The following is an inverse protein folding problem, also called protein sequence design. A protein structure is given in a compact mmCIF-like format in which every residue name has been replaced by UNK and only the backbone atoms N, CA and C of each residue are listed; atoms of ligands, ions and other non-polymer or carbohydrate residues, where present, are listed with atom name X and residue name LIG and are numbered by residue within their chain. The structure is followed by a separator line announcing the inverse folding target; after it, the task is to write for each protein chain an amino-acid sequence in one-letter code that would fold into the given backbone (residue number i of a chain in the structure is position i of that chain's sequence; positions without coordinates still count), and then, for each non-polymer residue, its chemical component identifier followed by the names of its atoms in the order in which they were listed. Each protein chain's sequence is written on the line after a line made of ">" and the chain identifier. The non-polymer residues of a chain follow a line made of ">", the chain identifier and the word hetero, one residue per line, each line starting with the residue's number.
data_IF_858314466145
#
_entry.id   IF_858314466145
#
_cell.length_a   1.000
_cell.length_b   1.000
_cell.length_c   1.000
_cell.angle_alpha   90.00
_cell.angle_beta   90.00
_cell.angle_gamma   90.00
#
_symmetry.space_group_name_H-M   'P 1'
#
loop_
_entity.id
_entity.type
_entity.pdbx_description
1 polymer ?
#
# COMPACT_ATOMS: atom_id res chain seq x y z
N UNK A 1 4.56 -15.15 -19.02
CA UNK A 1 4.80 -14.23 -19.04
C UNK A 1 6.55 -14.20 -19.29
N UNK A 2 7.19 -13.44 -19.81
CA UNK A 2 8.07 -13.14 -19.68
C UNK A 2 8.86 -11.88 -18.81
N UNK A 3 9.63 -12.64 -17.69
CA UNK A 3 9.81 -12.28 -16.28
C UNK A 3 10.96 -11.01 -17.00
N UNK A 4 10.66 -9.81 -16.38
CA UNK A 4 11.30 -8.77 -16.71
C UNK A 4 12.69 -8.33 -15.63
N UNK A 5 14.08 -8.20 -15.98
CA UNK A 5 14.86 -8.05 -15.79
C UNK A 5 14.54 -6.63 -14.72
N UNK A 6 15.09 -6.98 -13.37
CA UNK A 6 15.31 -5.58 -12.76
C UNK A 6 16.37 -4.65 -13.06
N UNK A 7 16.59 -3.09 -13.22
CA UNK A 7 17.08 -2.32 -13.71
C UNK A 7 17.09 -1.21 -12.72
N UNK A 8 18.29 -0.37 -12.83
CA UNK A 8 18.53 0.63 -12.24
C UNK A 8 17.41 1.95 -13.00
N UNK A 9 17.66 1.58 -14.80
CA UNK A 9 16.47 2.28 -15.11
C UNK A 9 15.01 1.98 -14.58
N UNK A 10 14.42 1.11 -14.30
CA UNK A 10 13.07 1.22 -14.16
C UNK A 10 12.91 1.49 -12.77
N UNK A 11 14.25 1.23 -11.67
CA UNK A 11 14.09 1.71 -10.30
C UNK A 11 13.73 2.76 -10.62
N UNK A 12 14.68 3.67 -11.22
CA UNK A 12 14.76 5.35 -11.07
C UNK A 12 13.12 5.45 -11.67
N UNK A 13 12.98 5.51 -12.83
CA UNK A 13 11.61 6.17 -13.22
C UNK A 13 10.41 5.33 -11.97
N UNK A 14 10.32 4.16 -11.96
CA UNK A 14 9.85 3.93 -11.09
C UNK A 14 9.40 5.37 -9.39
N UNK A 15 10.67 5.36 -8.67
CA UNK A 15 11.02 6.72 -7.96
C UNK A 15 10.63 8.08 -7.95
N UNK A 16 10.73 8.14 -9.09
CA UNK A 16 9.96 9.75 -10.03
C UNK A 16 8.31 9.50 -10.18
N UNK A 17 8.05 8.56 -10.07
CA UNK A 17 6.59 8.01 -10.25
C UNK A 17 6.44 7.90 -8.89
N UNK A 18 7.03 7.83 -7.96
CA UNK A 18 6.36 7.16 -6.13
C UNK A 18 6.51 8.98 -5.45
N UNK A 19 7.53 9.85 -5.97
CA UNK A 19 7.32 11.32 -5.28
C UNK A 19 5.93 12.41 -6.08
N UNK A 20 5.50 11.90 -7.03
CA UNK A 20 4.29 12.31 -7.28
C UNK A 20 3.08 11.82 -6.32
N UNK A 21 3.03 10.42 -6.40
CA UNK A 21 2.06 9.66 -5.30
C UNK A 21 2.17 10.18 -4.23
N UNK A 22 3.10 10.29 -3.66
CA UNK A 22 3.46 11.03 -1.94
C UNK A 22 3.87 12.21 -1.85
N UNK A 23 3.29 13.27 -3.11
CA UNK A 23 2.69 14.32 -2.67
C UNK A 23 1.10 14.62 -3.08
N UNK A 24 0.96 13.54 -3.88
CA UNK A 24 -1.20 13.73 -4.11
C UNK A 24 -1.50 13.27 -2.73
N UNK A 25 -0.81 11.83 -1.69
CA UNK A 25 -0.89 11.21 -0.42
C UNK A 25 -1.01 12.32 0.48
N UNK A 26 -0.50 12.88 0.15
CA UNK A 26 0.43 14.26 1.33
C UNK A 26 -1.20 15.42 1.49
N UNK A 27 -1.59 15.93 0.29
CA UNK A 27 -2.56 16.56 -0.41
C UNK A 27 -3.91 15.90 0.22
N UNK A 28 -3.81 14.57 -0.10
CA UNK A 28 -5.23 14.02 0.36
C UNK A 28 -5.67 13.84 2.17
N UNK A 29 -4.27 13.79 3.05
CA UNK A 29 -4.20 13.78 4.27
C UNK A 29 -4.60 15.55 4.33
N UNK A 30 -3.75 16.17 3.96
CA UNK A 30 -4.32 17.28 4.56
C UNK A 30 -6.07 17.59 4.05
N UNK A 31 -6.59 17.44 3.28
CA UNK A 31 -7.72 17.80 2.45
C UNK A 31 -9.23 16.83 3.49
N UNK A 32 -8.51 15.57 3.96
CA UNK A 32 -9.58 14.55 4.21
C UNK A 32 -9.75 13.92 5.53
N UNK A 33 -8.23 14.60 6.62
CA UNK A 33 -8.38 14.04 7.87
C UNK A 33 -7.75 15.35 8.92
N UNK A 34 -9.70 15.79 9.26
CA UNK A 34 -9.56 16.55 10.78
C UNK A 34 -8.91 15.16 11.49
N UNK A 35 -7.78 15.61 12.24
CA UNK A 35 -7.25 15.10 13.03
C UNK A 35 -7.09 15.76 14.69
N UNK A 36 -8.77 16.42 14.92
CA UNK A 36 -9.93 16.64 16.13
C UNK A 36 -11.08 15.98 16.17
N UNK A 37 -11.18 15.39 14.73
CA UNK A 37 -12.59 14.45 14.51
C UNK A 37 -12.36 13.18 14.90
N UNK A 38 -11.32 12.85 15.45
CA UNK A 38 -10.62 11.02 14.91
C UNK A 38 -11.69 10.13 15.05
N UNK A 39 -12.54 10.42 16.14
CA UNK A 39 -13.71 9.61 16.10
C UNK A 39 -15.49 9.22 15.01
N UNK A 40 -14.86 10.23 14.27
CA UNK A 40 -15.52 10.27 13.02
C UNK A 40 -15.47 9.59 12.27
N UNK A 41 -16.78 8.73 11.78
CA UNK A 41 -16.36 7.25 10.69
C UNK A 41 -16.24 7.72 9.75
N UNK A 42 -16.27 9.46 8.99
CA UNK A 42 -15.63 9.83 7.57
C UNK A 42 -14.03 9.70 8.02
N UNK A 43 -13.73 10.23 9.04
CA UNK A 43 -12.40 10.74 9.55
C UNK A 43 -11.46 9.26 8.94
N UNK A 44 -12.17 8.21 10.25
CA UNK A 44 -12.04 6.73 10.11
C UNK A 44 -11.63 6.05 8.40
N UNK A 45 -12.85 6.13 8.07
CA UNK A 45 -12.95 5.93 6.62
C UNK A 45 -11.66 6.56 5.81
N UNK A 46 -11.49 7.68 5.66
CA UNK A 46 -10.12 8.60 4.98
C UNK A 46 -9.27 8.04 5.42
N UNK A 47 -8.60 7.68 6.85
CA UNK A 47 -7.54 7.35 7.24
C UNK A 47 -7.12 5.97 6.89
N UNK A 48 -8.32 4.84 6.88
CA UNK A 48 -8.17 3.64 6.57
C UNK A 48 -7.58 3.02 4.76
N UNK A 49 -8.08 4.15 4.37
CA UNK A 49 -8.48 4.35 2.46
C UNK A 49 -6.53 4.68 2.24
N UNK A 50 -6.46 6.13 2.99
CA UNK A 50 -5.04 6.70 2.78
C UNK A 50 -3.76 5.20 3.55
N UNK A 51 -4.37 4.60 4.48
CA UNK A 51 -3.50 3.88 4.97
C UNK A 51 -3.16 2.82 3.84
N UNK A 52 -4.29 2.00 3.62
CA UNK A 52 -4.00 1.42 2.31
C UNK A 52 -3.20 1.84 0.99
N UNK A 53 -3.47 2.80 0.20
CA UNK A 53 -2.61 3.53 -0.51
C UNK A 53 -1.14 3.68 -0.08
N UNK A 54 -0.65 4.45 1.40
CA UNK A 54 0.69 4.14 2.27
C UNK A 54 0.93 2.28 1.39
N UNK A 55 0.38 1.79 2.45
CA UNK A 55 1.10 0.05 1.77
C UNK A 55 1.21 -0.54 0.92
N UNK A 56 0.25 0.05 -0.15
CA UNK A 56 0.52 0.17 -1.60
C UNK A 56 1.56 0.65 -2.23
N UNK A 57 2.38 1.75 -1.94
CA UNK A 57 2.92 2.36 -2.53
C UNK A 57 4.72 2.24 -2.11
N UNK A 58 4.38 1.59 -0.51
CA UNK A 58 5.63 0.96 0.09
C UNK A 58 5.92 -0.28 -0.78
N UNK A 59 4.80 -1.03 -1.22
CA UNK A 59 4.85 -2.36 -2.16
C UNK A 59 5.44 -1.77 -3.44
N UNK A 60 5.13 -1.50 -4.00
CA UNK A 60 5.42 -0.26 -5.53
C UNK A 60 7.31 -0.46 -5.25
N UNK A 61 7.04 0.27 -4.09
CA UNK A 61 8.94 1.01 -3.42
C UNK A 61 10.02 -0.40 -3.37
N UNK A 62 9.41 -1.63 -2.53
CA UNK A 62 10.04 -3.01 -2.53
C UNK A 62 10.07 -3.63 -3.52
N UNK A 63 9.09 -3.61 -4.93
CA UNK A 63 8.78 -4.31 -6.27
C UNK A 63 9.93 -3.30 -7.13
N UNK A 64 10.31 -2.50 -6.75
CA UNK A 64 11.35 -1.38 -7.37
C UNK A 64 12.70 -2.03 -7.10
N UNK A 65 13.31 -1.99 -6.27
CA UNK A 65 14.34 -2.90 -5.46
C UNK A 65 15.09 -4.36 -5.66
N UNK A 66 13.68 -4.84 -4.97
CA UNK A 66 13.68 -6.19 -4.79
C UNK A 66 13.31 -7.46 -5.87
N UNK A 67 14.15 -8.37 -6.02
CA UNK A 67 13.56 -8.62 -6.93
C UNK A 67 14.10 -10.51 -6.82
N UNK A 68 13.48 -11.58 -7.74
CA UNK A 68 14.09 -13.22 -7.62
C UNK A 68 15.04 -13.32 -8.11
N UNK A 69 16.41 -14.09 -7.45
CA UNK A 69 17.45 -14.38 -7.70
C UNK A 69 17.28 -16.31 -8.17
N UNK A 70 17.88 -16.46 -9.92
CA UNK A 70 17.28 -17.77 -10.02
C UNK A 70 18.52 -18.82 -10.21
N UNK A 71 18.76 -19.86 -9.38
CA UNK A 71 19.70 -20.64 -9.15
C UNK A 71 21.08 -20.86 -10.82
N UNK A 72 19.87 -20.70 -11.76
CA UNK A 72 20.80 -20.32 -12.92
C UNK A 72 21.19 -18.88 -13.85
N UNK A 73 20.63 -18.30 -13.27
CA UNK A 73 21.05 -16.97 -13.61
C UNK A 73 21.76 -15.85 -12.66
N UNK A 74 22.63 -15.04 -13.17
CA UNK A 74 23.15 -13.73 -12.91
C UNK A 74 22.34 -12.33 -12.82
N UNK A 75 20.85 -12.34 -12.66
CA UNK A 75 19.58 -11.61 -13.14
C UNK A 75 18.98 -12.00 -11.67
N UNK A 76 18.88 -10.49 -11.06
CA UNK A 76 17.35 -10.45 -10.63
C UNK A 76 16.41 -9.95 -11.64
N UNK A 77 15.30 -10.75 -11.31
CA UNK A 77 13.79 -10.66 -11.64
C UNK A 77 12.79 -10.18 -11.83
N UNK A 78 12.61 -9.17 -11.42
CA UNK A 78 10.94 -8.06 -11.09
C UNK A 78 9.85 -9.35 -10.57
N UNK A 79 9.37 -9.22 -9.79
CA UNK A 79 8.33 -10.05 -8.65
C UNK A 79 7.31 -9.41 -9.20
N UNK A 80 6.31 -10.37 -9.57
CA UNK A 80 4.80 -9.85 -9.77
C UNK A 80 3.89 -9.63 -8.59
N UNK A 81 3.46 -8.47 -8.44
CA UNK A 81 2.53 -7.91 -7.26
C UNK A 81 2.28 -8.75 -6.29
N UNK A 82 1.24 -9.69 -6.45
CA UNK A 82 1.16 -10.89 -5.18
C UNK A 82 2.15 -11.50 -4.60
N UNK A 83 3.49 -11.90 -5.29
CA UNK A 83 4.47 -11.87 -4.90
C UNK A 83 5.09 -11.55 -4.28
N UNK A 84 5.51 -9.84 -4.49
CA UNK A 84 6.16 -8.63 -3.67
C UNK A 84 4.87 -8.50 -2.08
N UNK A 85 3.82 -8.97 -2.52
CA UNK A 85 2.72 -9.12 -1.40
C UNK A 85 3.01 -9.54 -0.02
N UNK A 86 3.09 -11.32 -0.53
CA UNK A 86 3.78 -12.41 0.29
C UNK A 86 5.04 -11.79 0.69
N UNK A 87 6.09 -11.43 0.38
CA UNK A 87 7.35 -11.89 0.61
C UNK A 87 7.61 -9.97 1.42
N UNK A 88 6.82 -9.15 1.40
CA UNK A 88 6.69 -8.11 1.69
C UNK A 88 5.49 -7.58 2.67
N UNK A 89 4.23 -8.03 3.07
CA UNK A 89 3.63 -7.43 3.66
C UNK A 89 3.15 -8.86 4.68
N UNK A 90 3.11 -9.90 4.35
CA UNK A 90 2.39 -11.48 4.78
C UNK A 90 3.74 -11.98 5.48
N UNK A 91 4.85 -11.77 4.90
CA UNK A 91 6.49 -12.24 5.20
C UNK A 91 6.14 -13.96 4.68
N UNK A 92 5.73 -14.05 4.28
CA UNK A 92 5.28 -15.86 3.33
C UNK A 92 6.15 -15.81 2.21
N UNK A 93 7.40 -15.76 2.01
CA UNK A 93 8.25 -16.54 0.76
C UNK A 93 9.43 -17.45 1.49
N UNK A 94 9.16 -18.31 0.48
CA UNK A 94 10.12 -19.04 0.23
C UNK A 94 11.50 -18.52 -0.58
N UNK A 95 11.14 -18.04 -1.69
CA UNK A 95 11.73 -17.12 -2.18
C UNK A 95 13.14 -16.52 -1.80
N UNK A 96 14.05 -17.02 -2.66
CA UNK A 96 15.60 -16.35 -1.68
C UNK A 96 15.31 -15.14 -2.65
N UNK A 97 15.35 -13.60 -2.46
CA UNK A 97 15.52 -12.20 -3.04
C UNK A 97 16.96 -11.86 -3.00
N UNK A 98 16.97 -10.65 -3.90
CA UNK A 98 18.45 -10.07 -3.90
C UNK A 98 18.06 -8.88 -4.41
N UNK A 99 18.78 -7.70 -3.97
CA UNK A 99 18.41 -5.90 -4.20
C UNK A 99 19.69 -5.34 -5.47
N UNK A 100 18.97 -4.65 -6.19
CA UNK A 100 19.88 -3.75 -7.41
C UNK A 100 20.91 -2.69 -6.41
N UNK A 101 22.26 -3.09 -6.16
CA UNK A 101 23.11 -2.34 -5.89
C UNK A 101 23.26 -1.46 -6.23
N UNK A 102 22.76 0.09 -4.96
CA UNK A 102 22.48 1.48 -5.77
C UNK A 102 23.74 2.07 -5.89
N UNK A 103 23.80 3.17 -6.64
CA UNK A 103 24.76 4.83 -6.15
C UNK A 103 24.28 5.41 -4.90
N UNK A 104 25.14 6.14 -4.36
CA UNK A 104 24.57 7.24 -3.36
C UNK A 104 23.84 7.77 -3.45
N UNK A 105 23.47 8.64 -4.54
CA UNK A 105 22.43 9.32 -5.64
C UNK A 105 21.00 8.88 -5.08
N UNK A 106 21.15 7.31 -5.91
CA UNK A 106 20.16 6.59 -5.94
C UNK A 106 19.23 6.34 -4.15
N UNK A 107 20.48 6.10 -3.71
CA UNK A 107 20.50 5.64 -2.07
C UNK A 107 19.47 7.00 -1.61
N UNK A 108 20.35 7.73 -2.13
CA UNK A 108 19.62 9.15 -1.28
C UNK A 108 18.55 9.53 -1.62
N UNK A 109 18.12 9.21 -3.16
CA UNK A 109 16.48 9.51 -3.47
C UNK A 109 15.80 8.22 -3.24
N UNK A 110 15.92 7.27 -2.65
CA UNK A 110 15.58 6.23 -2.18
C UNK A 110 15.11 6.34 -0.51
N UNK A 111 15.93 7.18 0.64
CA UNK A 111 15.87 7.37 1.61
C UNK A 111 14.51 8.76 2.19
N UNK A 112 14.73 9.91 1.08
CA UNK A 112 13.59 11.02 1.03
C UNK A 112 12.88 10.46 0.81
N UNK A 113 12.41 9.23 0.01
CA UNK A 113 11.29 8.74 -0.10
C UNK A 113 10.59 7.66 0.93
N UNK A 114 11.11 7.15 2.20
CA UNK A 114 10.94 6.42 3.05
C UNK A 114 10.39 8.18 4.54
N UNK A 115 11.15 9.19 4.17
CA UNK A 115 10.70 10.23 4.88
C UNK A 115 9.25 10.84 4.58
N UNK A 116 9.26 10.74 3.32
CA UNK A 116 7.78 11.40 2.68
C UNK A 116 6.77 10.47 2.82
N UNK A 117 6.89 9.06 2.99
CA UNK A 117 6.14 8.28 3.21
C UNK A 117 5.74 8.06 5.46
N UNK A 118 6.82 8.55 6.14
CA UNK A 118 6.71 8.76 7.28
C UNK A 118 5.81 9.67 7.63
N UNK A 119 5.73 10.81 6.99
CA UNK A 119 5.47 12.21 7.46
C UNK A 119 3.78 12.21 7.28
N UNK A 120 3.78 11.61 6.07
CA UNK A 120 1.92 11.00 5.90
C UNK A 120 1.46 9.94 6.70
N UNK A 121 2.39 8.97 6.89
CA UNK A 121 1.93 7.87 8.47
C UNK A 121 1.93 9.08 9.65
N UNK A 122 2.22 9.85 9.92
CA UNK A 122 2.51 10.99 10.94
C UNK A 122 0.78 11.17 10.71
N UNK A 123 0.11 12.20 10.07
CA UNK A 123 -1.51 11.92 9.62
C UNK A 123 -2.55 11.31 9.89
N UNK A 124 -2.10 10.02 9.74
CA UNK A 124 -3.15 8.51 10.12
C UNK A 124 -2.74 8.23 11.93
N UNK A 125 -1.36 8.99 12.09
CA UNK A 125 -1.74 8.47 13.21
C UNK A 125 -2.39 8.10 14.75
N UNK A 126 -3.12 9.32 14.53
CA UNK A 126 -4.49 9.40 15.61
C UNK A 126 -5.83 8.73 15.47
N UNK A 127 -5.86 8.23 14.24
CA UNK A 127 -6.71 7.27 13.70
C UNK A 127 -6.48 5.84 14.65
N UNK A 128 -4.75 5.93 14.20
CA UNK A 128 -4.25 4.41 14.98
C UNK A 128 -4.14 4.99 16.50
N UNK A 129 -5.02 4.84 17.20
CA UNK A 129 -5.21 6.02 18.34
C UNK A 129 -4.47 4.83 19.61
N UNK A 130 -3.51 5.28 19.86
CA UNK A 130 -2.06 4.49 20.79
C UNK A 130 -3.17 4.18 22.21
N UNK A 131 -4.17 4.58 22.38
CA UNK A 131 -5.04 4.42 23.69
C UNK A 131 -6.17 3.59 23.12
N UNK A 132 -6.53 3.26 22.16
CA UNK A 132 -7.20 2.04 22.38
C UNK A 132 -6.41 0.87 22.89
N UNK A 133 -7.64 0.08 23.07
CA UNK A 133 -6.76 -1.50 23.52
C UNK A 133 -5.59 -2.44 22.53
N UNK A 134 -4.54 -2.80 22.57
CA UNK A 134 -3.99 -2.67 21.58
C UNK A 134 -4.23 -3.96 20.72
N UNK A 135 -4.95 -4.76 21.57
CA UNK A 135 -5.78 -5.89 20.82
C UNK A 135 -6.96 -5.08 19.79
N UNK A 136 -7.63 -4.29 19.74
CA UNK A 136 -8.74 -4.17 19.29
C UNK A 136 -8.26 -3.03 17.55
N UNK A 137 -6.57 -2.64 17.61
CA UNK A 137 -5.85 -2.30 16.93
C UNK A 137 -5.25 -3.66 15.92
N UNK A 138 -4.63 -4.82 16.50
CA UNK A 138 -4.30 -5.78 15.97
C UNK A 138 -5.37 -6.69 15.29
N UNK A 139 -6.14 -6.74 15.95
CA UNK A 139 -7.91 -7.09 15.24
C UNK A 139 -7.90 -6.28 13.81
N UNK A 140 -7.91 -4.78 14.07
CA UNK A 140 -8.01 -3.98 13.30
C UNK A 140 -7.08 -4.00 11.84
N UNK A 141 -5.56 -4.37 12.13
CA UNK A 141 -4.72 -5.11 11.51
C UNK A 141 -5.25 -6.23 10.26
N UNK A 142 -5.70 -7.14 11.20
CA UNK A 142 -6.08 -8.31 10.61
C UNK A 142 -7.16 -7.86 9.62
N UNK A 143 -8.21 -7.21 10.37
CA UNK A 143 -9.00 -7.21 8.88
C UNK A 143 -8.46 -6.40 8.09
N UNK A 144 -7.53 -5.49 8.70
CA UNK A 144 -6.44 -4.71 7.07
C UNK A 144 -6.03 -5.43 6.34
N UNK A 145 -5.43 -6.55 6.77
CA UNK A 145 -4.39 -7.29 6.06
C UNK A 145 -5.43 -8.44 4.67
N UNK A 146 -6.80 -8.52 5.65
CA UNK A 146 -7.96 -8.91 4.66
C UNK A 146 -8.32 -8.34 3.19
N UNK A 147 -8.64 -7.55 3.69
CA UNK A 147 -8.72 -6.37 2.97
C UNK A 147 -7.45 -6.06 1.25
N UNK A 148 -6.14 -5.76 1.94
CA UNK A 148 -5.27 -5.94 0.82
C UNK A 148 -4.52 -7.43 0.06
N UNK A 149 -5.33 -8.51 0.76
CA UNK A 149 -5.20 -9.81 0.33
C UNK A 149 -5.97 -9.88 -1.08
N UNK A 150 -7.56 -9.15 -0.82
CA UNK A 150 -8.62 -9.28 -1.73
C UNK A 150 -8.10 -8.17 -2.98
N UNK A 151 -7.43 -6.88 -2.41
CA UNK A 151 -7.13 -6.37 -3.52
C UNK A 151 -6.00 -6.66 -4.64
N UNK A 152 -5.17 -7.57 -4.25
CA UNK A 152 -4.28 -8.36 -5.07
C UNK A 152 -4.55 -9.15 -5.76
N UNK A 153 -5.39 -10.28 -5.13
CA UNK A 153 -6.10 -11.47 -5.69
C UNK A 153 -7.14 -10.87 -6.86
N UNK A 154 -7.75 -9.54 -6.59
CA UNK A 154 -8.85 -8.98 -7.90
C UNK A 154 -8.20 -8.36 -8.55
N UNK A 155 -6.70 -7.62 -8.33
CA UNK A 155 -6.31 -6.81 -9.82
C UNK A 155 -4.70 -7.01 -9.51
N UNK A 156 -4.78 -7.74 -10.61
CA UNK A 156 -3.45 -8.03 -11.36
C UNK A 156 -2.63 -6.62 -11.73
N UNK A 157 -1.29 -6.63 -11.71
CA UNK A 157 -0.69 -5.48 -12.25
C UNK A 157 -1.13 -3.99 -11.16
N UNK A 158 -1.83 -3.62 -10.50
CA UNK A 158 -2.05 -2.76 -9.32
C UNK A 158 -0.58 -2.25 -9.01
N UNK A 159 0.39 -2.71 -8.46
CA UNK A 159 1.40 -1.59 -8.38
C UNK A 159 2.02 -1.09 -9.76
N UNK A 160 1.72 -1.47 -10.55
CA UNK A 160 2.11 -0.87 -11.64
C UNK A 160 1.03 0.23 -12.28
N UNK A 161 -0.18 -0.07 -11.98
CA UNK A 161 -1.24 0.92 -12.31
C UNK A 161 -1.67 1.95 -11.75
N UNK A 162 -0.96 1.96 -10.13
CA UNK A 162 -1.04 3.36 -9.42
C UNK A 162 0.01 3.39 -9.84
N UNK A 163 1.18 3.57 -10.87
CA UNK A 163 2.20 4.65 -10.92
C UNK A 163 1.36 6.14 -12.22
N UNK A 164 -0.23 5.36 -12.86
CA UNK A 164 -0.60 5.84 -13.59
C UNK A 164 -2.01 6.86 -13.41
N UNK A 165 -1.47 8.47 -13.11
CA UNK A 165 -2.36 9.31 -12.33
C UNK A 165 -3.73 9.37 -12.46
N UNK A 166 -4.14 9.02 -13.71
CA UNK A 166 -5.57 8.85 -14.27
C UNK A 166 -6.17 7.54 -13.14
N UNK A 167 -5.53 6.44 -13.15
CA UNK A 167 -5.81 5.24 -11.97
C UNK A 167 -5.80 5.69 -10.42
N UNK A 168 -4.79 6.41 -9.72
CA UNK A 168 -4.61 6.94 -9.04
C UNK A 168 -6.12 8.07 -8.56
N UNK A 169 -5.91 8.85 -9.16
CA UNK A 169 -7.57 9.68 -8.78
C UNK A 169 -9.28 9.35 -9.33
N UNK A 170 -8.96 8.44 -10.42
CA UNK A 170 -10.09 8.06 -11.17
C UNK A 170 -10.65 6.56 -10.48
N UNK A 171 -9.46 5.37 -9.82
CA UNK A 171 -9.86 4.18 -9.46
C UNK A 171 -9.30 3.42 -8.74
N UNK A 172 -8.62 4.15 -8.01
CA UNK A 172 -7.77 3.34 -7.03
C UNK A 172 -8.73 3.28 -5.56
N UNK A 173 -9.93 4.55 -5.41
CA UNK A 173 -10.17 4.35 -4.56
C UNK A 173 -11.64 3.29 -4.22
N UNK A 174 -12.12 3.13 -6.12
CA UNK A 174 -13.35 2.31 -6.16
C UNK A 174 -12.95 0.82 -5.97
N UNK A 175 -11.52 0.89 -6.31
CA UNK A 175 -10.56 -0.84 -5.77
C UNK A 175 -10.97 -0.47 -4.58
N UNK A 176 -10.31 -0.06 -3.74
CA UNK A 176 -10.30 -0.39 -2.08
C UNK A 176 -11.88 -0.04 -1.99
N UNK A 177 -13.00 0.21 -1.85
CA UNK A 177 -14.00 0.05 -1.69
C UNK A 177 -15.16 -0.98 -1.76
N UNK A 178 -14.47 -1.55 -2.88
CA UNK A 178 -15.27 -2.97 -3.61
C UNK A 178 -14.27 -3.74 -2.69
N UNK A 179 -12.95 -3.78 -2.65
CA UNK A 179 -12.07 -4.42 -1.50
C UNK A 179 -13.06 -4.67 0.21
N UNK A 180 -13.20 -3.69 0.72
CA UNK A 180 -13.97 -3.68 1.70
C UNK A 180 -15.34 -4.27 1.77
N UNK A 181 -16.03 -4.26 0.32
CA UNK A 181 -17.45 -4.86 0.29
C UNK A 181 -17.32 -6.42 0.43
N UNK A 182 -16.65 -6.70 -0.80
CA UNK A 182 -16.25 -8.17 -1.05
C UNK A 182 -15.83 -9.10 0.20
N UNK A 183 -14.67 -8.71 1.47
CA UNK A 183 -14.10 -9.20 2.31
C UNK A 183 -15.65 -8.96 3.17
N UNK A 184 -16.02 -8.25 3.85
CA UNK A 184 -17.60 -8.11 4.78
C UNK A 184 -18.35 -9.30 3.95
N UNK A 185 -18.46 -9.80 2.65
CA UNK A 185 -19.48 -10.45 2.32
C UNK A 185 -19.23 -11.70 2.28
N UNK A 186 -17.67 -12.12 2.28
CA UNK A 186 -17.06 -13.51 2.86
C UNK A 186 -16.82 -13.47 3.96
N UNK A 187 -15.96 -12.83 4.87
CA UNK A 187 -15.31 -12.61 6.34
C UNK A 187 -15.99 -11.78 7.09
N UNK A 188 -15.80 -12.47 8.45
CA UNK A 188 -16.65 -11.55 9.86
C UNK A 188 -15.26 -10.62 10.09
N UNK A 189 -15.64 -9.48 9.74
CA UNK A 189 -15.56 -8.18 9.38
C UNK A 189 -15.36 -7.80 10.96
N UNK A 190 -14.43 -7.09 11.74
CA UNK A 190 -14.67 -6.58 13.41
C UNK A 190 -15.23 -5.11 13.44
N UNK A 191 -15.66 -4.49 14.57
CA UNK A 191 -15.95 -3.71 14.83
C UNK A 191 -16.27 -2.17 14.16
N UNK A 192 -14.61 -1.75 13.81
CA UNK A 192 -13.92 -0.72 13.01
C UNK A 192 -14.02 -0.71 11.75
N UNK A 193 -13.54 -2.16 11.17
CA UNK A 193 -13.97 -2.05 9.38
C UNK A 193 -15.46 -2.09 8.97
N UNK A 194 -16.29 -2.85 9.80
CA UNK A 194 -17.37 -3.03 9.32
C UNK A 194 -18.22 -1.81 9.75
N UNK A 195 -18.13 -1.04 10.15
CA UNK A 195 -18.54 0.53 10.29
C UNK A 195 -18.28 1.16 9.08
N UNK A 196 -16.25 1.12 8.34
CA UNK A 196 -16.27 1.20 7.44
C UNK A 196 -17.05 1.07 5.95
N UNK A 197 -17.70 -0.35 5.80
CA UNK A 197 -18.36 -0.65 5.02
C UNK A 197 -19.84 0.06 5.04
N UNK A 198 -20.31 -0.29 6.36
CA UNK A 198 -22.09 0.60 6.76
C UNK A 198 -21.51 1.88 5.79
N UNK A 199 -20.43 2.79 5.96
CA UNK A 199 -20.22 3.88 5.63
C UNK A 199 -19.70 3.98 4.43
N UNK A 200 -19.59 3.47 3.66
CA UNK A 200 -19.29 3.21 2.04
C UNK A 200 -20.49 2.86 1.42
N UNK A 201 -21.64 1.78 2.02
CA UNK A 201 -22.45 1.33 1.41
C UNK A 201 -23.48 2.76 1.33
N UNK A 202 -23.43 2.93 2.51
CA UNK A 202 -24.06 4.68 2.60
C UNK A 202 -24.23 5.66 1.77
N UNK A 203 -22.96 5.69 0.88
CA UNK A 203 -22.38 6.42 -0.03
C UNK A 203 -22.28 5.73 -1.68
N UNK A 204 -23.18 5.13 -1.71
CA UNK A 204 -23.35 4.47 -3.40
C UNK A 204 -24.41 4.77 -3.52
#
# INVERSE_FOLDING_TARGET
>A
MTQNILTLYLLNQRLDKMIQFHNELFTEADEKLDENETENIIYIKNAAFILIKLYLCKLCKNQARYGEVKPQSSHIYTLADEEVYFAFHEFQSEKVLDEIQLSPQLEQKYDQDIFRLLNIRGKVTPFINPNENPQDFEIFMEDMALILKKIFKNNKDILTQILKDDFRTNHLDKVIKRAFIEVYQTNKLHKKANKIVEAILASL
#
